data_IF_825326055329
#
_entry.id   IF_825326055329
#
_cell.length_a   1.000
_cell.length_b   1.000
_cell.length_c   1.000
_cell.angle_alpha   90.00
_cell.angle_beta   90.00
_cell.angle_gamma   90.00
#
_symmetry.space_group_name_H-M   'P 1'
#
loop_
_entity.id
_entity.type
_entity.pdbx_description
1 polymer ?
#
# COMPACT_ATOMS: atom_id res chain seq x y z
N UNK A 1 7.18 -33.65 6.10
CA UNK A 1 8.16 -33.07 5.96
C UNK A 1 8.85 -32.75 4.44
N UNK A 2 8.20 -31.32 3.94
CA UNK A 2 8.67 -31.41 2.84
C UNK A 2 10.07 -30.99 2.60
N UNK A 3 10.68 -31.75 2.06
CA UNK A 3 12.68 -32.24 1.63
C UNK A 3 12.58 -30.96 0.86
N UNK A 4 13.57 -29.95 1.85
CA UNK A 4 14.33 -28.43 0.99
C UNK A 4 14.99 -28.96 -0.10
N UNK A 5 14.67 -29.71 -1.11
CA UNK A 5 15.48 -29.66 -2.14
C UNK A 5 16.60 -28.08 -1.84
N UNK A 6 17.52 -28.70 -2.15
CA UNK A 6 19.03 -27.22 -2.20
C UNK A 6 19.10 -27.38 -3.14
N UNK A 7 18.51 -26.39 -3.68
CA UNK A 7 19.01 -25.58 -5.08
C UNK A 7 20.10 -25.65 -5.75
N UNK A 8 21.29 -25.83 -5.14
CA UNK A 8 22.77 -25.61 -5.39
C UNK A 8 22.89 -27.08 -6.24
N UNK A 9 22.71 -28.29 -4.95
CA UNK A 9 22.99 -29.06 -5.95
C UNK A 9 22.13 -29.49 -7.24
N UNK A 10 20.78 -29.39 -7.45
CA UNK A 10 19.94 -29.62 -8.22
C UNK A 10 20.39 -29.07 -9.80
N UNK A 11 21.17 -27.74 -9.25
CA UNK A 11 21.96 -26.62 -10.70
C UNK A 11 23.03 -27.71 -11.08
N UNK A 12 24.04 -28.37 -9.98
CA UNK A 12 25.16 -28.85 -10.50
C UNK A 12 25.09 -30.25 -11.07
N UNK A 13 23.82 -30.90 -10.46
CA UNK A 13 23.38 -32.32 -11.43
C UNK A 13 23.36 -32.04 -12.91
N UNK A 14 22.33 -30.60 -12.66
CA UNK A 14 22.10 -30.30 -14.48
C UNK A 14 23.51 -29.85 -15.33
N UNK A 15 24.33 -29.36 -14.60
CA UNK A 15 25.35 -29.00 -15.82
C UNK A 15 26.39 -29.98 -15.67
N UNK A 16 26.15 -31.14 -14.75
CA UNK A 16 27.07 -32.47 -14.95
C UNK A 16 26.47 -33.46 -16.02
N UNK A 17 24.91 -33.14 -16.24
CA UNK A 17 24.35 -33.99 -17.07
C UNK A 17 23.94 -33.52 -18.79
N UNK A 18 24.27 -32.46 -18.66
CA UNK A 18 24.46 -31.67 -19.74
C UNK A 18 25.87 -31.66 -20.11
N UNK A 19 26.92 -31.50 -19.98
CA UNK A 19 28.72 -31.68 -19.99
C UNK A 19 28.42 -33.24 -20.23
N UNK A 20 27.84 -34.52 -19.72
CA UNK A 20 27.99 -36.20 -19.89
C UNK A 20 27.16 -35.98 -21.59
N UNK A 21 25.65 -35.53 -21.33
CA UNK A 21 25.17 -35.41 -22.64
C UNK A 21 26.10 -35.05 -24.42
N UNK A 22 26.81 -34.03 -23.38
CA UNK A 22 28.05 -33.97 -24.86
C UNK A 22 28.53 -34.60 -24.88
N UNK A 23 29.27 -34.97 -23.84
CA UNK A 23 30.84 -36.20 -24.25
C UNK A 23 30.03 -37.33 -24.88
N UNK A 24 28.28 -37.77 -24.58
CA UNK A 24 28.75 -39.14 -25.06
C UNK A 24 27.71 -38.88 -26.39
N UNK A 25 27.40 -37.84 -26.69
CA UNK A 25 26.76 -37.30 -28.33
C UNK A 25 28.00 -37.02 -29.02
N UNK A 26 29.08 -36.10 -29.09
CA UNK A 26 30.44 -36.46 -29.53
C UNK A 26 31.30 -37.97 -29.76
N UNK A 27 30.81 -38.41 -28.50
CA UNK A 27 31.64 -40.08 -28.58
C UNK A 27 30.72 -40.65 -29.53
N UNK A 28 29.76 -40.70 -29.52
CA UNK A 28 28.91 -41.34 -30.40
C UNK A 28 28.68 -41.08 -31.78
N UNK A 29 29.15 -39.98 -32.66
CA UNK A 29 29.27 -39.44 -33.69
C UNK A 29 30.80 -39.45 -33.96
N UNK A 30 31.74 -39.62 -33.34
CA UNK A 30 33.21 -40.33 -33.77
C UNK A 30 33.50 -41.67 -34.07
N UNK A 31 32.49 -42.53 -33.05
CA UNK A 31 32.54 -43.96 -33.85
C UNK A 31 31.66 -44.28 -34.80
N UNK A 32 30.77 -43.60 -35.42
CA UNK A 32 29.95 -44.03 -36.26
C UNK A 32 30.42 -42.78 -38.02
N UNK A 33 30.80 -41.89 -37.59
CA UNK A 33 31.33 -41.01 -38.65
C UNK A 33 32.49 -41.66 -39.14
N UNK A 34 32.40 -42.39 -40.60
CA UNK A 34 34.02 -42.70 -41.08
C UNK A 34 34.47 -42.04 -42.55
N UNK A 35 34.12 -40.73 -42.94
CA UNK A 35 34.86 -39.71 -43.71
C UNK A 35 34.84 -38.62 -43.15
N UNK A 36 36.05 -37.82 -43.07
CA UNK A 36 35.68 -36.57 -42.50
C UNK A 36 35.80 -35.44 -43.78
N UNK A 37 36.02 -36.13 -44.70
CA UNK A 37 35.27 -35.35 -46.13
C UNK A 37 33.95 -34.53 -45.99
N UNK A 38 33.08 -34.96 -45.11
CA UNK A 38 31.53 -33.87 -44.75
C UNK A 38 31.51 -33.86 -43.09
N UNK A 39 32.71 -33.07 -43.15
CA UNK A 39 32.55 -32.18 -41.61
C UNK A 39 31.26 -31.32 -41.82
N UNK A 40 31.29 -30.66 -42.94
CA UNK A 40 29.97 -29.78 -43.01
C UNK A 40 28.50 -30.61 -42.41
N UNK A 41 28.14 -31.79 -42.43
CA UNK A 41 27.23 -32.49 -42.14
C UNK A 41 27.19 -32.69 -40.75
N UNK A 42 28.19 -32.76 -40.27
CA UNK A 42 28.81 -32.85 -38.48
C UNK A 42 28.88 -31.46 -38.10
N UNK A 43 28.55 -30.09 -38.69
CA UNK A 43 28.12 -29.13 -38.06
C UNK A 43 26.68 -29.00 -38.47
N UNK A 44 26.17 -29.54 -39.59
CA UNK A 44 24.37 -28.94 -38.80
C UNK A 44 23.35 -29.74 -37.71
N UNK A 45 24.03 -30.87 -37.48
CA UNK A 45 24.00 -31.93 -36.43
C UNK A 45 23.41 -31.09 -35.40
N UNK A 46 24.90 -30.32 -34.83
CA UNK A 46 25.07 -29.48 -33.56
C UNK A 46 24.14 -28.21 -34.09
N UNK A 47 23.24 -27.64 -34.98
CA UNK A 47 22.36 -27.06 -35.05
C UNK A 47 21.26 -27.08 -34.54
N UNK A 48 20.63 -28.31 -34.54
CA UNK A 48 19.65 -28.60 -34.11
C UNK A 48 19.65 -28.43 -32.31
N UNK A 49 20.92 -29.43 -32.02
CA UNK A 49 20.79 -28.94 -30.45
C UNK A 49 20.64 -27.62 -30.13
N UNK A 50 22.16 -26.90 -30.56
CA UNK A 50 21.82 -25.47 -30.22
C UNK A 50 20.72 -24.60 -30.35
N UNK A 51 19.98 -24.55 -31.03
CA UNK A 51 18.44 -24.44 -31.24
C UNK A 51 17.72 -24.72 -30.51
N UNK A 52 17.32 -26.03 -29.60
CA UNK A 52 16.72 -26.60 -28.88
C UNK A 52 17.28 -25.70 -27.62
N UNK A 53 18.85 -25.70 -27.52
CA UNK A 53 19.30 -25.39 -26.10
C UNK A 53 18.95 -23.78 -25.71
N UNK A 54 19.18 -22.76 -26.81
CA UNK A 54 18.70 -21.84 -27.03
C UNK A 54 17.53 -21.45 -26.87
N UNK A 55 16.44 -22.16 -27.41
CA UNK A 55 15.11 -22.13 -27.06
C UNK A 55 14.69 -22.50 -25.77
N UNK A 56 14.91 -23.45 -24.82
CA UNK A 56 14.91 -23.89 -23.91
C UNK A 56 15.81 -22.50 -22.86
N UNK A 57 16.74 -21.90 -23.47
CA UNK A 57 17.22 -20.93 -22.31
C UNK A 57 16.41 -19.48 -22.19
N UNK A 58 15.97 -19.03 -23.49
CA UNK A 58 14.93 -18.19 -23.65
C UNK A 58 13.45 -18.68 -23.03
N UNK A 59 13.28 -19.88 -22.72
CA UNK A 59 11.71 -20.13 -22.64
C UNK A 59 12.61 -19.90 -20.78
N UNK A 60 13.49 -20.30 -20.53
CA UNK A 60 13.64 -20.47 -18.87
C UNK A 60 13.92 -18.64 -18.68
N UNK A 61 14.33 -17.55 -18.95
CA UNK A 61 14.52 -16.24 -19.35
C UNK A 61 12.72 -15.49 -19.10
N UNK A 62 11.93 -16.01 -20.17
CA UNK A 62 10.77 -15.92 -20.16
C UNK A 62 10.30 -15.95 -19.09
N UNK A 63 10.19 -17.27 -18.54
CA UNK A 63 9.62 -17.73 -17.15
C UNK A 63 9.84 -16.59 -16.07
N UNK A 64 11.86 -16.46 -15.84
CA UNK A 64 12.07 -16.14 -15.11
C UNK A 64 11.84 -14.51 -14.70
N UNK A 65 11.36 -13.68 -16.40
CA UNK A 65 10.71 -12.34 -15.79
C UNK A 65 9.39 -12.22 -16.05
N UNK A 66 8.38 -13.17 -15.64
CA UNK A 66 7.37 -13.35 -15.07
C UNK A 66 7.10 -13.55 -13.54
N UNK A 67 7.81 -14.03 -13.55
CA UNK A 67 8.21 -14.25 -11.69
C UNK A 67 8.73 -12.85 -11.19
N UNK A 68 9.83 -12.08 -11.86
CA UNK A 68 10.19 -10.81 -11.63
C UNK A 68 8.96 -9.87 -11.25
N UNK A 69 8.15 -10.05 -12.72
CA UNK A 69 6.94 -9.25 -12.63
C UNK A 69 6.68 -9.22 -11.43
N UNK A 70 6.01 -10.32 -11.05
CA UNK A 70 4.79 -10.38 -9.88
C UNK A 70 5.63 -9.86 -8.64
N UNK A 71 7.08 -10.28 -8.17
CA UNK A 71 7.70 -9.90 -7.26
C UNK A 71 7.67 -8.71 -7.19
N UNK A 72 7.97 -7.72 -8.46
CA UNK A 72 8.07 -6.60 -8.38
C UNK A 72 6.48 -5.97 -8.20
N UNK A 73 5.12 -6.39 -8.45
CA UNK A 73 4.05 -5.90 -7.97
C UNK A 73 4.40 -5.74 -6.51
N UNK A 74 4.33 -7.18 -6.10
CA UNK A 74 4.06 -7.58 -4.42
C UNK A 74 5.11 -6.65 -3.44
N UNK A 75 6.44 -6.16 -4.13
CA UNK A 75 6.68 -5.37 -3.42
C UNK A 75 6.53 -3.99 -3.72
N UNK A 76 6.09 -3.35 -4.21
CA UNK A 76 5.23 -2.13 -4.72
C UNK A 76 4.16 -2.28 -3.62
N UNK A 77 3.64 -3.50 -3.37
CA UNK A 77 2.39 -3.23 -2.37
C UNK A 77 2.82 -2.98 -1.13
N UNK A 78 4.02 -3.85 -0.47
CA UNK A 78 4.68 -3.88 0.63
C UNK A 78 5.20 -2.21 0.99
N UNK A 79 5.87 -1.81 -0.12
CA UNK A 79 5.84 -0.29 0.34
C UNK A 79 5.04 0.67 0.47
N UNK A 80 4.00 0.81 -0.45
CA UNK A 80 2.52 1.38 -0.86
C UNK A 80 1.83 0.73 0.91
N UNK A 81 2.17 0.02 1.72
CA UNK A 81 1.10 -0.44 3.00
C UNK A 81 2.37 0.44 3.58
N UNK A 82 3.53 0.42 3.84
CA UNK A 82 4.56 1.20 4.78
C UNK A 82 4.45 2.45 4.84
N UNK A 83 3.75 2.61 3.77
CA UNK A 83 4.20 4.45 4.03
C UNK A 83 2.46 4.55 4.05
N UNK A 84 1.40 4.15 4.18
CA UNK A 84 -0.13 4.20 4.45
C UNK A 84 0.01 4.49 5.89
N UNK A 85 -0.69 5.78 6.00
CA UNK A 85 -1.32 6.69 6.97
C UNK A 85 -2.63 6.06 7.20
N UNK A 86 -2.91 5.89 8.90
CA UNK A 86 -4.74 5.70 8.84
C UNK A 86 -4.53 6.25 10.11
N UNK A 87 -5.89 7.40 10.28
CA UNK A 87 -6.36 7.93 11.48
C UNK A 87 -6.99 7.89 12.46
N UNK A 88 -7.09 7.75 13.41
CA UNK A 88 -8.64 7.51 14.17
C UNK A 88 -8.57 8.88 15.49
N UNK A 89 -9.89 9.63 15.41
CA UNK A 89 -10.10 10.62 15.97
C UNK A 89 -10.80 9.84 17.35
N UNK A 90 -10.74 10.21 18.13
CA UNK A 90 -11.11 10.19 19.66
C UNK A 90 -11.17 11.42 20.38
N UNK A 91 -12.99 11.50 20.99
CA UNK A 91 -13.28 12.85 21.48
C UNK A 91 -12.69 12.88 22.58
N UNK A 92 -12.40 14.06 23.12
CA UNK A 92 -11.98 14.22 24.76
C UNK A 92 -13.01 15.19 25.49
N UNK A 93 -13.76 14.95 26.40
CA UNK A 93 -14.51 16.20 27.20
C UNK A 93 -13.38 16.85 28.28
N UNK A 94 -13.61 18.30 27.82
CA UNK A 94 -12.80 18.85 28.78
C UNK A 94 -12.65 20.46 28.41
N UNK A 95 -13.27 20.95 27.62
CA UNK A 95 -12.94 22.46 26.78
C UNK A 95 -14.33 22.70 26.69
N UNK A 96 -14.27 24.45 27.52
CA UNK A 96 -15.04 25.23 27.64
C UNK A 96 -16.02 25.49 26.71
N UNK A 97 -15.22 25.76 25.42
CA UNK A 97 -16.05 26.53 24.11
C UNK A 97 -15.54 25.58 22.82
N UNK A 98 -15.15 24.66 22.92
CA UNK A 98 -14.84 23.52 21.63
C UNK A 98 -14.59 22.23 22.11
N UNK A 99 -14.58 21.41 21.08
CA UNK A 99 -14.23 20.18 21.52
C UNK A 99 -12.44 19.76 21.01
N UNK A 100 -12.05 19.01 22.34
CA UNK A 100 -10.73 18.37 21.99
C UNK A 100 -10.94 17.31 20.64
N UNK A 101 -10.07 16.87 20.17
CA UNK A 101 -9.78 15.41 19.47
C UNK A 101 -8.76 14.98 19.90
N UNK A 102 -8.24 13.51 19.92
CA UNK A 102 -7.17 13.30 20.08
C UNK A 102 -7.25 12.28 18.81
N UNK A 103 -6.48 12.37 18.10
CA UNK A 103 -5.90 11.96 16.53
C UNK A 103 -4.37 11.33 16.98
N UNK A 104 -4.89 9.95 16.65
CA UNK A 104 -4.09 8.76 16.54
C UNK A 104 -3.65 8.11 15.14
N UNK A 105 -2.27 7.86 14.80
CA UNK A 105 -1.98 7.53 13.43
C UNK A 105 -1.70 5.87 14.00
N UNK A 106 -2.76 5.24 13.48
CA UNK A 106 -2.51 3.63 13.49
C UNK A 106 -1.95 3.37 12.52
N UNK A 107 -1.93 3.12 11.33
CA UNK A 107 -1.01 3.34 10.03
C UNK A 107 0.63 3.21 10.45
N UNK A 108 1.10 2.42 9.43
CA UNK A 108 2.26 2.68 8.95
C UNK A 108 3.56 3.98 8.72
N UNK A 109 2.46 4.68 7.85
CA UNK A 109 2.94 5.77 7.53
C UNK A 109 2.71 7.19 7.88
N UNK A 110 3.12 8.31 7.84
CA UNK A 110 2.95 9.40 8.17
C UNK A 110 2.50 10.29 7.49
N UNK A 111 1.33 10.70 8.36
CA UNK A 111 0.32 11.73 7.91
C UNK A 111 1.14 12.98 8.11
N UNK A 112 0.51 14.01 7.00
CA UNK A 112 0.99 15.18 7.00
C UNK A 112 -0.23 16.39 6.21
N UNK A 113 -0.07 17.67 6.84
CA UNK A 113 -1.36 18.33 6.50
C UNK A 113 -2.20 18.33 6.85
N UNK A 114 -2.83 17.61 8.01
CA UNK A 114 -3.85 16.86 8.58
C UNK A 114 -4.92 17.87 8.81
N UNK A 115 -5.97 18.12 8.15
CA UNK A 115 -6.88 19.28 8.51
C UNK A 115 -8.56 18.60 8.38
N UNK A 116 -9.33 19.08 8.83
CA UNK A 116 -10.08 18.60 9.35
C UNK A 116 -11.76 19.92 8.11
N UNK A 117 -12.79 18.81 7.35
CA UNK A 117 -13.64 19.55 6.76
C UNK A 117 -14.31 20.36 7.37
N UNK A 118 -14.99 21.95 7.52
CA UNK A 118 -16.28 22.23 8.29
C UNK A 118 -17.28 21.37 8.39
N UNK A 119 -17.81 21.36 9.20
CA UNK A 119 -18.75 20.53 9.11
C UNK A 119 -20.07 21.04 10.02
N UNK A 120 -21.37 21.17 9.63
CA UNK A 120 -22.27 21.92 10.50
C UNK A 120 -22.95 21.18 11.63
N UNK A 121 -23.24 21.63 12.69
CA UNK A 121 -23.70 20.65 13.86
C UNK A 121 -25.20 20.02 13.65
N UNK A 122 -26.08 20.47 12.68
CA UNK A 122 -27.15 20.24 12.11
C UNK A 122 -27.53 21.07 10.63
N UNK A 123 -28.71 20.37 10.33
CA UNK A 123 -28.99 20.95 8.81
C UNK A 123 -29.59 22.45 9.41
N UNK A 124 -30.40 22.34 10.39
CA UNK A 124 -31.19 23.51 10.72
C UNK A 124 -30.59 24.43 11.41
N UNK A 125 -28.49 24.70 11.16
CA UNK A 125 -28.30 25.98 12.19
C UNK A 125 -27.23 25.76 11.61
N UNK A 126 -26.74 27.33 11.65
CA UNK A 126 -25.37 27.94 10.79
C UNK A 126 -24.41 28.06 11.66
N UNK A 127 -24.55 26.98 12.92
CA UNK A 127 -22.73 26.46 13.62
C UNK A 127 -21.93 26.02 12.84
N UNK A 128 -20.62 25.39 12.29
CA UNK A 128 -19.80 25.15 11.60
C UNK A 128 -18.75 24.59 12.57
N UNK A 129 -18.54 23.45 12.76
CA UNK A 129 -17.35 23.69 13.31
C UNK A 129 -15.79 23.44 12.33
N UNK A 130 -15.22 24.28 12.83
CA UNK A 130 -13.64 24.18 11.75
C UNK A 130 -12.54 23.89 12.68
N UNK A 131 -11.69 23.52 12.06
CA UNK A 131 -9.88 23.09 13.10
C UNK A 131 -9.72 24.97 13.19
N UNK A 132 -9.20 24.75 14.62
CA UNK A 132 -8.37 25.95 14.68
C UNK A 132 -6.93 26.52 13.69
N UNK A 133 -6.22 25.35 14.01
CA UNK A 133 -5.07 25.66 12.86
C UNK A 133 -4.67 23.87 12.33
N UNK A 134 -3.94 24.18 11.00
CA UNK A 134 -3.62 22.65 10.72
C UNK A 134 -2.73 22.17 11.00
N UNK A 135 -2.86 20.20 11.49
CA UNK A 135 -1.91 19.63 12.05
C UNK A 135 -0.65 19.47 11.21
N UNK A 136 0.72 19.94 11.36
CA UNK A 136 1.64 19.67 10.28
C UNK A 136 1.84 18.11 10.26
N UNK A 137 2.07 17.75 10.90
CA UNK A 137 2.85 16.18 10.78
C UNK A 137 2.01 14.94 12.04
N UNK A 138 1.43 13.69 11.68
CA UNK A 138 1.48 12.84 12.60
C UNK A 138 2.07 11.30 12.41
N UNK A 139 3.68 11.02 12.96
CA UNK A 139 3.96 9.97 13.01
C UNK A 139 3.22 8.92 13.03
N UNK A 140 3.44 7.20 12.51
CA UNK A 140 2.79 5.87 12.65
C UNK A 140 3.14 5.91 14.30
N UNK A 141 2.15 5.69 15.24
CA UNK A 141 1.77 5.36 16.68
C UNK A 141 1.48 6.82 17.32
N UNK A 142 2.04 7.97 16.88
CA UNK A 142 1.77 8.97 17.62
C UNK A 142 0.27 9.46 17.80
N UNK A 143 -0.06 10.29 18.66
CA UNK A 143 -1.12 10.76 19.75
C UNK A 143 -0.82 12.01 19.37
N UNK A 144 -1.74 13.17 18.85
CA UNK A 144 -2.14 14.67 18.66
C UNK A 144 -3.04 15.18 19.04
N UNK A 145 -3.37 15.88 20.36
CA UNK A 145 -4.32 17.22 20.25
C UNK A 145 -4.98 17.92 19.21
N UNK A 146 -6.15 17.60 18.76
CA UNK A 146 -6.56 18.32 18.02
C UNK A 146 -7.75 19.15 18.33
N UNK A 147 -7.81 21.09 17.88
CA UNK A 147 -8.39 21.67 18.59
C UNK A 147 -9.82 21.93 17.62
N UNK A 148 -10.87 21.71 17.64
CA UNK A 148 -12.37 22.33 16.94
C UNK A 148 -12.84 23.27 17.59
N UNK A 149 -13.26 24.28 17.15
CA UNK A 149 -14.25 25.65 17.83
C UNK A 149 -15.36 25.68 16.77
N UNK A 150 -15.98 26.25 17.25
CA UNK A 150 -17.39 26.26 16.41
C UNK A 150 -17.60 27.79 15.84
N UNK A 151 -18.02 27.73 14.63
CA UNK A 151 -18.55 29.32 13.75
C UNK A 151 -19.57 29.45 13.46
N UNK A 152 -20.56 30.70 13.85
CA UNK A 152 -21.41 31.10 12.94
C UNK A 152 -21.17 32.25 12.13
N UNK A 153 -21.09 31.87 10.18
CA UNK A 153 -20.48 32.43 9.59
C UNK A 153 -19.12 32.35 10.00
N UNK A 154 -18.47 33.56 9.55
CA UNK A 154 -17.10 33.84 10.16
C UNK A 154 -17.08 34.31 11.68
N UNK A 155 -17.56 34.37 12.44
CA UNK A 155 -17.42 34.81 13.94
C UNK A 155 -17.48 33.32 14.38
N UNK A 156 -16.57 33.39 15.30
CA UNK A 156 -16.78 32.19 16.32
C UNK A 156 -17.89 32.36 17.25
N UNK A 157 -18.38 31.09 17.42
CA UNK A 157 -19.77 31.31 18.38
C UNK A 157 -19.70 31.52 19.71
N UNK A 158 -20.40 32.41 20.03
CA UNK A 158 -20.58 32.11 21.48
C UNK A 158 -21.61 31.18 22.05
N UNK A 159 -21.32 30.79 23.32
CA UNK A 159 -21.30 29.33 24.23
C UNK A 159 -23.34 29.07 24.43
N UNK A 160 -23.77 30.14 23.66
CA UNK A 160 -25.28 29.83 23.38
C UNK A 160 -25.29 28.32 22.32
N UNK A 161 -24.64 27.95 21.68
CA UNK A 161 -24.58 26.68 21.06
C UNK A 161 -24.44 25.85 21.59
N UNK A 162 -23.95 25.81 23.23
CA UNK A 162 -23.99 25.05 24.19
C UNK A 162 -25.45 24.37 24.57
N UNK A 163 -26.81 25.62 24.42
CA UNK A 163 -27.89 24.80 25.02
C UNK A 163 -28.74 23.84 23.88
N UNK A 164 -28.13 23.57 22.95
CA UNK A 164 -28.34 22.51 21.39
C UNK A 164 -27.97 21.27 22.22
N UNK A 165 -27.22 21.24 23.09
CA UNK A 165 -26.41 20.23 23.86
C UNK A 165 -27.93 19.31 25.35
N UNK A 166 -28.73 19.78 25.46
CA UNK A 166 -29.86 19.59 26.04
C UNK A 166 -30.27 18.53 25.56
N UNK A 167 -30.56 17.32 26.83
CA UNK A 167 -30.97 16.49 26.39
C UNK A 167 -32.06 15.73 25.03
N UNK A 168 -33.13 16.56 24.95
CA UNK A 168 -33.83 17.03 23.74
C UNK A 168 -33.03 16.44 22.29
N UNK A 169 -31.63 17.17 22.51
CA UNK A 169 -30.44 16.92 20.70
C UNK A 169 -29.91 16.27 20.85
N UNK A 170 -29.35 15.04 22.54
CA UNK A 170 -28.49 14.48 22.75
C UNK A 170 -28.70 12.77 22.29
N UNK A 171 -28.51 12.91 21.06
CA UNK A 171 -28.48 11.13 20.54
C UNK A 171 -28.48 11.56 19.12
N UNK A 172 -26.78 12.54 18.42
CA UNK A 172 -27.03 12.39 17.32
C UNK A 172 -25.69 12.19 16.90
N UNK A 173 -25.12 11.66 15.70
CA UNK A 173 -24.10 11.09 15.35
C UNK A 173 -23.32 12.10 14.81
N UNK A 174 -22.06 13.02 14.50
CA UNK A 174 -21.09 13.60 13.85
C UNK A 174 -20.49 13.23 13.16
N UNK A 175 -20.73 13.72 12.19
CA UNK A 175 -20.04 13.45 10.64
C UNK A 175 -18.75 14.19 10.54
N UNK A 176 -17.52 13.77 10.60
CA UNK A 176 -16.57 14.57 10.77
C UNK A 176 -15.41 13.73 9.52
N UNK A 177 -15.26 14.73 8.81
CA UNK A 177 -14.03 14.05 7.30
C UNK A 177 -13.29 14.88 7.84
N UNK A 178 -11.50 14.41 7.89
CA UNK A 178 -10.35 14.80 7.92
C UNK A 178 -9.90 14.32 6.37
N UNK A 179 -9.08 15.78 6.10
CA UNK A 179 -7.96 15.34 4.43
C UNK A 179 -7.11 15.58 5.26
N UNK A 180 -6.15 14.70 4.69
CA UNK A 180 -4.83 14.42 5.52
C UNK A 180 -3.67 13.90 3.79
N UNK A 181 -2.24 13.81 3.75
CA UNK A 181 -1.53 13.66 2.96
C UNK A 181 -0.33 12.39 3.53
N UNK A 182 -0.23 11.47 2.40
CA UNK A 182 0.91 10.68 3.16
C UNK A 182 2.25 11.27 2.70
N UNK A 183 3.26 11.04 3.10
CA UNK A 183 5.06 11.18 2.70
C UNK A 183 5.08 11.49 1.01
N UNK A 184 4.41 10.82 -0.06
CA UNK A 184 4.44 11.03 -1.44
C UNK A 184 3.12 12.25 -1.53
N UNK A 185 2.92 12.87 -0.91
CA UNK A 185 1.88 14.06 -1.29
C UNK A 185 0.60 13.36 -1.65
N UNK A 186 0.53 12.50 -1.78
CA UNK A 186 -1.14 11.71 -2.01
C UNK A 186 -1.88 12.21 -1.03
N UNK A 187 -3.50 13.06 -1.24
CA UNK A 187 -4.17 13.35 -0.91
C UNK A 187 -5.45 12.16 -0.19
N UNK A 188 -5.60 12.21 0.93
CA UNK A 188 -6.97 11.46 1.33
C UNK A 188 -7.79 12.02 2.46
N UNK A 189 -9.16 11.50 2.38
CA UNK A 189 -10.14 11.81 2.99
C UNK A 189 -10.11 10.61 4.15
N UNK A 190 -11.08 10.89 5.36
CA UNK A 190 -11.39 10.02 5.99
C UNK A 190 -12.24 10.41 7.05
N UNK A 191 -13.68 9.54 6.73
CA UNK A 191 -15.11 10.10 7.45
C UNK A 191 -15.07 9.42 8.75
N UNK A 192 -15.30 9.83 9.42
CA UNK A 192 -15.16 9.43 10.88
C UNK A 192 -17.01 10.08 11.38
N UNK A 193 -17.58 8.75 12.32
CA UNK A 193 -18.86 8.88 12.87
C UNK A 193 -18.58 8.86 14.49
N UNK A 194 -18.99 10.21 14.69
CA UNK A 194 -18.94 10.34 16.13
C UNK A 194 -19.99 10.18 17.37
N UNK A 195 -20.40 9.33 17.69
CA UNK A 195 -21.74 9.03 18.62
C UNK A 195 -21.09 9.73 19.99
N UNK A 196 -22.45 9.48 20.66
CA UNK A 196 -22.23 9.76 22.12
C UNK A 196 -21.96 7.84 23.17
N UNK A 197 -20.52 7.49 22.83
CA UNK A 197 -20.09 6.28 23.41
C UNK A 197 -20.01 5.01 22.31
N UNK A 198 -19.89 5.82 21.45
CA UNK A 198 -19.78 4.45 20.62
C UNK A 198 -19.52 5.43 19.09
N UNK A 199 -17.63 5.00 19.39
CA UNK A 199 -16.73 5.31 18.16
C UNK A 199 -16.77 4.41 16.67
N UNK A 200 -17.32 5.16 15.51
CA UNK A 200 -17.55 4.28 14.26
C UNK A 200 -16.68 4.95 12.97
N UNK A 201 -15.56 4.51 12.86
CA UNK A 201 -14.70 4.49 11.66
C UNK A 201 -16.11 4.22 10.25
N UNK A 202 -16.86 4.39 9.21
CA UNK A 202 -17.73 4.30 8.76
C UNK A 202 -16.80 4.37 7.39
N UNK A 203 -16.03 5.32 7.26
CA UNK A 203 -15.32 5.02 5.32
C UNK A 203 -13.75 5.77 5.41
N UNK A 204 -13.23 5.24 4.77
CA UNK A 204 -11.78 5.69 4.43
C UNK A 204 -11.84 5.92 2.97
N UNK A 205 -12.03 7.02 2.46
CA UNK A 205 -11.57 7.13 0.88
C UNK A 205 -10.42 7.91 0.80
N UNK A 206 -9.44 7.02 -0.46
CA UNK A 206 -8.27 7.23 -0.85
C UNK A 206 -8.81 8.59 -2.26
N UNK A 207 -9.16 10.14 -2.04
CA UNK A 207 -9.19 11.15 -2.91
C UNK A 207 -8.43 11.06 -4.36
N UNK A 208 -8.34 9.76 -4.59
CA UNK A 208 -7.66 9.59 -6.12
C UNK A 208 -7.84 11.12 -7.07
N UNK A 209 -6.06 11.94 -6.95
CA UNK A 209 -6.12 12.68 -8.30
C UNK A 209 -6.37 11.84 -9.40
N UNK A 210 -7.46 12.84 -9.94
CA UNK A 210 -7.55 12.67 -11.50
C UNK A 210 -6.33 13.06 -12.39
N UNK A 211 -5.49 11.90 -12.86
CA UNK A 211 -4.45 12.41 -13.63
C UNK A 211 -4.54 13.86 -14.59
#
# INVERSE_FOLDING_TARGET
MKKRFNSVNIATYFLLAVVVIYILFTLFLYLFVKDWGESGTFGDSFGVLNALFSGLALAGVIYTLNLQVRTFELQRKDSAFNIMPLLVVEPKSGVRNGYQLLVTNIGNGTAMNIDLEPFPLTSDFSVVFKADRRMMSLKAGETKEFEIMPYVGDELADASWTAHLKHDYANRELRVSIIYENIEFSKMQQDFSLGLGELKVTMVKTLSQSR
#
